data_IF_717311847799
#
_entry.id   IF_717311847799
#
_cell.length_a   1.000
_cell.length_b   1.000
_cell.length_c   1.000
_cell.angle_alpha   90.00
_cell.angle_beta   90.00
_cell.angle_gamma   90.00
#
_symmetry.space_group_name_H-M   'P 1'
#
loop_
_entity.id
_entity.type
_entity.pdbx_description
1 polymer ?
#
# COMPACT_ATOMS: atom_id res chain seq x y z
N UNK A 1 -10.57 9.05 -20.53
CA UNK A 1 -9.92 9.89 -20.21
C UNK A 1 -8.18 9.32 -19.79
N UNK A 2 -8.02 8.20 -19.88
CA UNK A 2 -6.51 7.93 -19.96
C UNK A 2 -5.69 8.36 -21.42
N UNK A 3 -6.50 7.81 -22.40
CA UNK A 3 -6.11 7.52 -23.65
C UNK A 3 -6.34 8.95 -24.21
N UNK A 4 -6.50 10.48 -23.57
CA UNK A 4 -6.12 11.71 -23.85
C UNK A 4 -4.60 11.74 -24.37
N UNK A 5 -4.39 12.94 -25.20
CA UNK A 5 -3.26 13.15 -26.10
C UNK A 5 -2.07 13.96 -24.90
N UNK A 6 -2.59 14.64 -23.69
CA UNK A 6 -1.96 14.89 -22.87
C UNK A 6 -1.72 14.25 -21.99
N UNK A 7 -2.76 13.14 -21.50
CA UNK A 7 -2.35 12.40 -20.38
C UNK A 7 -1.18 11.38 -21.07
N UNK A 8 -1.23 11.10 -22.13
CA UNK A 8 -0.21 9.80 -22.81
C UNK A 8 1.00 11.01 -22.88
N UNK A 9 1.17 11.81 -22.88
CA UNK A 9 2.82 13.19 -23.38
C UNK A 9 2.87 12.64 -21.64
N UNK A 10 2.35 12.72 -20.50
CA UNK A 10 2.82 12.88 -18.99
C UNK A 10 3.35 11.33 -18.91
N UNK A 11 2.71 10.66 -19.38
CA UNK A 11 2.90 8.76 -19.31
C UNK A 11 4.31 8.51 -19.99
N UNK A 12 4.14 9.09 -21.19
CA UNK A 12 5.92 9.31 -21.83
C UNK A 12 6.73 9.89 -21.37
N UNK A 13 6.66 10.78 -20.53
CA UNK A 13 7.79 11.56 -19.78
C UNK A 13 8.97 11.09 -19.29
N UNK A 14 9.85 11.15 -19.93
CA UNK A 14 11.36 10.73 -19.94
C UNK A 14 11.95 10.38 -18.57
N UNK A 15 11.53 11.37 -17.49
CA UNK A 15 12.07 11.40 -16.30
C UNK A 15 10.90 10.35 -15.50
N UNK A 16 9.78 9.90 -15.85
CA UNK A 16 9.14 9.08 -15.37
C UNK A 16 9.60 7.50 -15.82
N UNK A 17 9.95 7.79 -16.95
CA UNK A 17 10.80 6.34 -17.49
C UNK A 17 11.54 6.14 -17.32
N UNK A 18 12.79 7.05 -17.24
CA UNK A 18 13.91 6.94 -16.32
C UNK A 18 14.10 6.55 -14.43
N UNK A 19 13.28 6.75 -13.78
CA UNK A 19 12.86 6.38 -12.60
C UNK A 19 11.96 4.92 -12.65
N UNK A 20 11.13 4.43 -13.76
CA UNK A 20 10.64 3.01 -13.77
C UNK A 20 11.80 2.27 -14.44
N UNK A 21 12.36 2.48 -14.82
CA UNK A 21 14.05 1.74 -15.03
C UNK A 21 14.83 1.06 -14.17
N UNK A 22 14.92 2.79 -13.46
CA UNK A 22 16.05 2.81 -12.48
C UNK A 22 15.86 1.67 -11.54
N UNK A 23 14.20 1.88 -10.95
CA UNK A 23 13.99 0.99 -9.82
C UNK A 23 13.27 -0.37 -10.16
N UNK A 24 13.03 -0.96 -11.16
CA UNK A 24 13.01 -1.96 -12.15
C UNK A 24 13.58 -3.31 -11.16
N UNK A 25 14.75 -3.16 -11.29
CA UNK A 25 15.47 -4.43 -10.23
C UNK A 25 14.71 -4.89 -9.14
N UNK A 26 14.95 -3.02 -8.44
CA UNK A 26 14.30 -3.49 -7.03
C UNK A 26 13.02 -3.70 -6.18
N UNK A 27 11.86 -3.48 -7.38
CA UNK A 27 10.90 -3.63 -7.41
C UNK A 27 10.38 -5.49 -8.23
N UNK A 28 11.21 -6.02 -9.02
CA UNK A 28 11.17 -7.38 -9.16
C UNK A 28 11.27 -8.01 -7.92
N UNK A 29 12.52 -8.12 -6.93
CA UNK A 29 13.31 -8.18 -5.70
C UNK A 29 12.10 -8.16 -4.99
N UNK A 30 11.19 -7.31 -4.57
CA UNK A 30 9.84 -7.56 -3.53
C UNK A 30 8.66 -8.55 -4.56
N UNK A 31 8.36 -8.58 -6.01
CA UNK A 31 7.85 -9.42 -6.84
C UNK A 31 7.79 -10.38 -7.12
N UNK A 32 9.05 -11.39 -6.74
CA UNK A 32 9.47 -12.87 -6.96
C UNK A 32 10.17 -13.17 -5.55
N UNK A 33 9.77 -11.89 -3.90
CA UNK A 33 10.33 -12.59 -2.99
C UNK A 33 10.30 -14.03 -2.51
N UNK A 34 10.50 -14.72 -1.80
CA UNK A 34 10.86 -16.19 -1.41
C UNK A 34 9.67 -16.15 -0.65
N UNK A 35 8.99 -15.12 0.39
CA UNK A 35 8.13 -15.09 0.77
C UNK A 35 6.47 -15.57 0.56
N UNK A 36 6.92 -15.23 -0.46
CA UNK A 36 5.34 -16.28 -1.08
C UNK A 36 5.10 -17.74 -1.68
N UNK A 37 6.16 -18.23 -1.46
CA UNK A 37 6.36 -20.20 -1.40
C UNK A 37 6.52 -20.40 0.22
N UNK A 38 6.82 -19.55 1.32
CA UNK A 38 7.09 -20.08 2.21
C UNK A 38 6.11 -20.11 3.67
N UNK A 39 4.74 -19.61 2.81
CA UNK A 39 3.28 -19.65 3.87
C UNK A 39 2.60 -21.15 3.43
N UNK A 40 3.60 -22.40 4.34
CA UNK A 40 2.63 -23.76 4.15
C UNK A 40 1.83 -24.41 5.40
N UNK A 41 1.58 -23.50 6.31
CA UNK A 41 0.50 -23.83 7.36
C UNK A 41 -0.06 -22.77 7.81
N UNK A 42 -1.00 -22.93 8.67
CA UNK A 42 -1.64 -21.95 9.29
C UNK A 42 -0.99 -21.30 10.21
N UNK A 43 -0.30 -21.61 10.93
CA UNK A 43 0.24 -21.18 11.76
C UNK A 43 1.44 -19.95 11.44
N UNK A 44 1.89 -20.26 9.83
CA UNK A 44 2.57 -19.56 9.05
C UNK A 44 1.85 -18.54 8.30
N UNK A 45 0.51 -18.56 8.04
CA UNK A 45 -0.72 -17.78 7.56
C UNK A 45 -0.89 -16.49 8.49
N UNK A 46 -1.27 -17.11 9.49
CA UNK A 46 -1.33 -15.83 10.92
C UNK A 46 -0.01 -15.44 10.93
N UNK A 47 1.27 -15.72 11.03
CA UNK A 47 2.68 -14.74 10.98
C UNK A 47 2.77 -13.61 10.24
N UNK A 48 2.09 -14.42 8.52
CA UNK A 48 2.42 -13.59 7.74
C UNK A 48 1.35 -12.30 7.85
N UNK A 49 0.11 -12.54 7.87
CA UNK A 49 -1.17 -11.44 8.16
C UNK A 49 -0.75 -10.41 9.53
N UNK A 50 -0.07 -11.16 10.40
CA UNK A 50 -0.08 -10.28 11.82
C UNK A 50 1.37 -9.47 11.39
N UNK A 51 2.16 -9.68 10.40
CA UNK A 51 3.32 -8.66 9.93
C UNK A 51 2.44 -8.09 8.63
N UNK A 52 1.92 -8.44 7.81
CA UNK A 52 1.24 -8.05 6.45
C UNK A 52 0.52 -6.59 6.97
N UNK A 53 -0.71 -7.14 7.97
CA UNK A 53 -1.77 -6.05 8.52
C UNK A 53 -1.52 -4.61 8.24
N UNK A 54 0.04 -4.35 9.03
CA UNK A 54 0.56 -3.14 8.67
C UNK A 54 0.77 -2.52 7.80
N UNK A 55 1.37 -3.21 6.95
CA UNK A 55 1.98 -2.41 5.32
C UNK A 55 -0.20 -2.68 4.76
N UNK A 56 -0.71 -3.09 4.76
CA UNK A 56 -2.10 -2.26 4.87
C UNK A 56 -2.87 -0.99 5.48
N UNK A 57 -2.70 -0.91 6.95
CA UNK A 57 -2.63 0.05 7.17
C UNK A 57 -1.64 1.45 6.83
N UNK A 58 -0.66 1.10 6.23
CA UNK A 58 0.55 2.25 5.97
C UNK A 58 0.04 2.51 4.41
N UNK A 59 -0.97 2.06 3.88
CA UNK A 59 -1.51 2.26 2.32
C UNK A 59 -2.33 3.29 2.48
N UNK A 60 -3.30 3.02 3.46
CA UNK A 60 -4.53 4.32 4.08
C UNK A 60 -3.72 5.46 4.26
N UNK A 61 -2.50 4.99 5.28
CA UNK A 61 -1.86 6.68 5.68
C UNK A 61 -1.76 7.41 4.76
N UNK A 62 -0.77 7.04 3.73
CA UNK A 62 -0.24 7.46 2.46
C UNK A 62 -1.52 8.70 1.49
N UNK A 63 -2.43 7.37 0.96
CA UNK A 63 -3.93 7.95 0.39
C UNK A 63 -4.33 8.76 1.53
N UNK A 64 -4.59 9.21 2.85
CA UNK A 64 -5.38 10.00 3.73
C UNK A 64 -4.11 11.61 3.37
N UNK A 65 -3.18 11.19 3.33
CA UNK A 65 -2.29 12.58 3.57
C UNK A 65 -2.09 13.01 1.99
N UNK A 66 -2.28 12.52 0.48
CA UNK A 66 -2.68 12.41 -1.03
C UNK A 66 -3.87 12.87 -0.77
N UNK A 67 -5.01 12.46 -0.05
CA UNK A 67 -6.61 13.66 -0.16
C UNK A 67 -6.30 14.87 0.46
N UNK A 68 -5.78 14.98 1.63
CA UNK A 68 -5.59 15.95 2.52
C UNK A 68 -5.19 16.83 1.71
N UNK A 69 -3.93 16.95 1.29
CA UNK A 69 -3.39 17.90 0.33
C UNK A 69 -3.34 18.11 -1.01
N UNK A 70 -4.54 16.70 -1.74
CA UNK A 70 -4.52 17.13 -3.18
C UNK A 70 -5.97 17.72 -3.26
N UNK A 71 -7.26 17.47 -2.33
CA UNK A 71 -8.41 17.44 -2.19
C UNK A 71 -9.03 18.35 -1.16
N UNK A 72 -10.06 18.57 -0.99
CA UNK A 72 -10.34 19.28 0.29
C UNK A 72 -11.38 18.03 1.06
N UNK A 73 -10.76 17.80 2.62
CA UNK A 73 -11.40 17.17 3.64
C UNK A 73 -11.95 18.15 4.75
N UNK A 74 -11.98 19.22 4.44
CA UNK A 74 -12.12 20.73 5.25
C UNK A 74 -12.88 21.32 5.26
N UNK A 75 -13.75 22.28 6.16
CA UNK A 75 -14.41 23.38 6.23
C UNK A 75 -14.01 24.98 6.31
N UNK A 76 -14.26 25.70 5.74
CA UNK A 76 -14.90 25.80 4.23
C UNK A 76 -14.59 24.85 3.25
N UNK A 77 -15.65 24.82 2.38
CA UNK A 77 -14.71 23.90 1.42
C UNK A 77 -14.37 24.67 -0.11
N UNK A 78 -13.33 24.54 -0.69
CA UNK A 78 -12.23 25.08 -1.56
C UNK A 78 -11.91 23.81 -2.14
N UNK A 79 -11.97 24.03 -3.45
CA UNK A 79 -11.71 22.94 -4.55
C UNK A 79 -9.74 23.16 -4.62
N UNK A 80 -9.00 22.19 -4.01
CA UNK A 80 -7.86 21.84 -4.35
C UNK A 80 -6.98 21.22 -5.52
N UNK A 81 -5.72 21.61 -5.87
CA UNK A 81 -5.50 20.45 -7.07
C UNK A 81 -6.03 20.65 -8.12
N UNK A 82 -5.63 19.87 -9.72
CA UNK A 82 -6.59 19.60 -10.88
C UNK A 82 -7.47 18.65 -10.55
N UNK A 83 -8.66 18.95 -11.99
CA UNK A 83 -9.99 18.30 -11.88
C UNK A 83 -9.10 16.80 -11.64
N UNK A 84 -8.17 16.22 -12.57
CA UNK A 84 -8.15 14.70 -12.55
C UNK A 84 -7.46 14.22 -11.82
N UNK A 85 -6.22 14.94 -10.84
CA UNK A 85 -6.45 14.24 -9.34
C UNK A 85 -6.78 13.82 -8.54
N UNK A 86 -7.78 15.33 -8.54
CA UNK A 86 -8.90 15.31 -7.61
C UNK A 86 -9.86 14.13 -7.72
N UNK A 87 -10.32 13.74 -9.00
CA UNK A 87 -11.00 12.81 -9.02
C UNK A 87 -10.18 11.68 -8.94
N UNK A 88 -9.05 11.16 -9.09
CA UNK A 88 -8.49 10.05 -8.90
C UNK A 88 -8.15 10.06 -7.43
N UNK A 89 -7.44 10.65 -6.94
CA UNK A 89 -7.57 10.63 -5.36
C UNK A 89 -8.90 10.02 -4.60
N UNK A 90 -10.32 10.78 -4.77
CA UNK A 90 -11.29 10.42 -4.27
C UNK A 90 -11.83 8.96 -4.88
N UNK A 91 -11.18 8.78 -5.99
CA UNK A 91 -11.73 7.31 -6.49
C UNK A 91 -11.11 6.07 -5.82
N UNK A 92 -9.93 6.42 -5.54
CA UNK A 92 -9.07 5.07 -4.73
C UNK A 92 -9.31 5.31 -3.17
N UNK A 93 -10.13 6.75 -2.83
CA UNK A 93 -10.51 6.67 -1.42
C UNK A 93 -12.05 5.83 -1.73
N UNK A 94 -12.60 5.93 -2.29
CA UNK A 94 -14.07 4.78 -1.97
C UNK A 94 -13.66 3.65 -2.36
N UNK A 95 -12.70 3.64 -3.18
CA UNK A 95 -12.41 1.59 -3.44
C UNK A 95 -11.78 0.99 -2.13
N UNK A 96 -11.13 2.50 -1.25
CA UNK A 96 -9.72 1.91 -0.13
C UNK A 96 -10.73 2.00 0.90
N UNK A 97 -11.38 2.81 1.47
CA UNK A 97 -12.02 3.06 2.26
C UNK A 97 -13.45 2.98 2.98
N UNK A 98 -14.28 2.23 1.59
CA UNK A 98 -15.95 2.16 1.71
C UNK A 98 -15.85 0.91 0.32
N UNK A 99 -14.97 0.14 0.25
CA UNK A 99 -15.37 -0.28 -0.52
C UNK A 99 -16.58 -1.66 -0.51
N UNK A 100 -17.26 -2.44 -1.42
CA UNK A 100 -18.00 -3.34 -1.11
C UNK A 100 -17.12 -4.84 0.00
N UNK A 101 -17.68 -5.10 0.28
CA UNK A 101 -17.32 -6.44 1.30
C UNK A 101 -17.08 -7.63 1.07
N UNK A 102 -17.84 -7.62 0.07
CA UNK A 102 -18.76 -8.92 -0.40
C UNK A 102 -19.84 -9.77 0.22
N UNK A 103 -20.07 -9.32 1.01
CA UNK A 103 -21.56 -9.94 1.90
C UNK A 103 -22.80 -8.84 2.02
N UNK A 104 -22.92 -7.84 1.38
CA UNK A 104 -23.21 -6.88 0.94
C UNK A 104 -23.43 -5.56 1.75
N UNK A 105 -22.38 -5.64 2.05
CA UNK A 105 -21.88 -4.52 3.22
C UNK A 105 -21.09 -3.42 2.40
N UNK A 106 -20.19 -2.66 3.33
CA UNK A 106 -19.19 -1.90 2.75
C UNK A 106 -18.17 -1.76 3.82
N UNK A 107 -17.01 -1.79 3.34
CA UNK A 107 -15.69 -1.79 4.97
C UNK A 107 -14.59 -0.93 3.76
N UNK A 108 -13.89 -0.39 4.88
CA UNK A 108 -12.69 -0.23 4.46
C UNK A 108 -11.45 -1.85 4.08
N UNK A 109 -10.44 -1.18 3.32
CA UNK A 109 -9.61 -2.48 2.79
C UNK A 109 -8.96 -2.92 4.25
N UNK A 110 -8.53 -1.87 4.96
CA UNK A 110 -8.04 -2.89 6.79
C UNK A 110 -9.51 -3.38 7.19
N UNK A 111 -10.61 -3.07 7.39
CA UNK A 111 -11.29 -4.00 8.16
C UNK A 111 -11.86 -5.34 7.25
N UNK A 112 -11.83 -5.43 5.95
CA UNK A 112 -11.68 -6.70 5.33
C UNK A 112 -10.59 -7.30 5.51
N UNK A 113 -9.21 -6.45 5.49
CA UNK A 113 -7.93 -7.32 6.08
C UNK A 113 -8.12 -8.16 7.57
N UNK A 114 -8.92 -7.10 8.47
CA UNK A 114 -9.23 -7.80 9.59
C UNK A 114 -9.87 -8.72 10.05
N UNK A 115 -11.04 -8.75 9.11
CA UNK A 115 -12.29 -9.77 9.08
C UNK A 115 -11.32 -11.69 8.25
N UNK A 116 -10.42 -11.14 7.54
CA UNK A 116 -9.91 -12.28 6.95
C UNK A 116 -8.42 -12.87 8.23
N UNK A 117 -8.27 -11.75 9.13
CA UNK A 117 -7.11 -11.93 9.91
C UNK A 117 -7.96 -13.29 11.25
N UNK A 118 -8.80 -12.52 11.59
CA UNK A 118 -9.91 -13.54 12.29
C UNK A 118 -10.37 -14.64 11.95
N UNK A 119 -11.18 -15.10 10.24
CA UNK A 119 -11.09 -15.94 9.45
C UNK A 119 -9.88 -17.02 10.23
N UNK A 120 -8.55 -16.46 9.71
CA UNK A 120 -7.24 -17.49 9.98
C UNK A 120 -7.04 -17.73 11.26
N UNK A 121 -7.56 -16.82 12.29
CA UNK A 121 -7.56 -17.39 13.55
C UNK A 121 -5.87 -16.32 13.78
N UNK A 122 -5.76 -15.45 12.87
CA UNK A 122 -4.52 -14.58 13.45
C UNK A 122 -4.68 -13.34 14.50
N UNK A 123 -3.87 -13.01 15.08
CA UNK A 123 -4.04 -12.17 16.09
C UNK A 123 -4.06 -10.71 15.67
N UNK A 124 -5.43 -9.91 15.99
CA UNK A 124 -5.42 -8.63 15.45
C UNK A 124 -5.26 -7.47 16.40
N UNK A 125 -4.96 -8.07 17.78
CA UNK A 125 -4.85 -7.12 18.96
C UNK A 125 -3.22 -6.15 18.70
N UNK A 126 -2.63 -6.43 17.94
CA UNK A 126 -1.65 -5.25 17.48
C UNK A 126 -1.75 -4.43 16.95
N UNK A 127 -2.79 -4.45 16.00
CA UNK A 127 -3.14 -3.67 15.10
C UNK A 127 -4.53 -2.45 15.68
N UNK A 128 -4.93 -3.26 16.54
CA UNK A 128 -6.11 -2.91 17.09
C UNK A 128 -5.70 -1.81 18.08
N UNK A 129 -4.94 -2.25 18.90
CA UNK A 129 -4.21 -1.57 19.86
C UNK A 129 -3.60 -0.13 19.36
N UNK A 130 -2.75 0.07 18.46
CA UNK A 130 -2.66 0.96 17.58
C UNK A 130 -3.51 1.87 17.12
N UNK A 131 -4.23 1.56 16.22
CA UNK A 131 -5.57 2.44 16.05
C UNK A 131 -6.38 3.17 16.96
N UNK A 132 -6.42 2.30 18.43
CA UNK A 132 -7.46 2.65 19.45
C UNK A 132 -6.31 3.75 20.09
N UNK A 133 -4.85 3.78 20.12
CA UNK A 133 -4.16 5.05 20.83
C UNK A 133 -3.98 5.91 20.00
N UNK A 134 -4.35 6.11 18.42
CA UNK A 134 -3.91 6.95 17.41
C UNK A 134 -5.53 7.77 18.01
N UNK A 135 -6.74 7.10 17.79
CA UNK A 135 -7.81 7.54 17.59
C UNK A 135 -8.52 8.09 19.15
N UNK A 136 -6.89 8.35 20.26
CA UNK A 136 -7.41 9.03 21.72
C UNK A 136 -6.27 9.85 21.16
N UNK A 137 -5.61 10.44 20.41
CA UNK A 137 -4.28 11.39 20.03
C UNK A 137 -3.34 11.34 20.40
N UNK A 138 -2.93 10.00 20.68
CA UNK A 138 -1.66 9.46 20.98
C UNK A 138 -0.77 9.80 19.81
N UNK A 139 0.57 10.19 20.04
CA UNK A 139 1.63 10.32 19.18
C UNK A 139 1.75 8.80 18.33
N UNK A 140 2.13 9.21 16.76
CA UNK A 140 2.30 8.14 16.09
C UNK A 140 3.45 6.74 16.46
N UNK A 141 4.69 7.41 16.78
CA UNK A 141 5.56 6.70 17.28
C UNK A 141 5.64 5.91 19.19
N UNK A 142 5.06 6.41 19.79
CA UNK A 142 4.32 5.87 21.01
C UNK A 142 3.26 5.38 20.83
N UNK A 143 2.54 5.26 19.89
CA UNK A 143 1.45 4.27 20.03
C UNK A 143 2.05 3.08 18.88
N UNK A 144 2.69 3.43 17.96
CA UNK A 144 3.15 1.81 17.25
C UNK A 144 3.92 1.04 18.40
N UNK A 145 4.84 1.87 19.03
CA UNK A 145 5.81 1.25 20.31
C UNK A 145 4.60 0.24 21.20
N UNK A 146 4.53 1.16 21.49
CA UNK A 146 3.38 0.07 22.61
C UNK A 146 2.53 -0.58 21.82
N UNK A 147 1.93 -0.64 20.82
CA UNK A 147 0.92 -1.38 20.12
C UNK A 147 1.66 -3.09 19.91
N UNK A 148 2.21 -3.88 20.32
CA UNK A 148 2.79 -4.86 20.07
C UNK A 148 2.94 -5.47 18.60
N UNK A 149 3.32 -4.32 17.90
CA UNK A 149 3.20 -4.71 16.79
C UNK A 149 4.67 -5.52 15.91
N UNK A 150 4.87 -6.38 15.41
CA UNK A 150 6.16 -6.91 14.73
C UNK A 150 7.33 -6.07 14.23
N UNK A 151 8.80 -6.14 15.12
CA UNK A 151 9.77 -5.55 14.39
C UNK A 151 9.90 -5.13 13.48
N UNK A 152 10.08 -5.50 12.40
CA UNK A 152 10.08 -5.40 10.53
C UNK A 152 8.70 -4.74 10.30
N UNK A 153 7.18 -4.80 10.74
CA UNK A 153 6.17 -4.13 10.43
C UNK A 153 6.34 -2.72 11.13
N UNK A 154 6.88 -2.25 12.12
CA UNK A 154 7.15 -1.08 13.20
C UNK A 154 8.20 -0.61 12.11
N UNK A 155 9.47 -0.71 11.66
CA UNK A 155 10.40 0.26 11.10
C UNK A 155 10.00 0.28 9.60
N UNK A 156 8.64 -0.51 8.77
CA UNK A 156 8.11 -0.27 7.72
C UNK A 156 7.39 1.20 7.95
N UNK A 157 6.28 0.84 8.80
CA UNK A 157 5.49 2.00 9.17
C UNK A 157 6.28 3.32 10.20
N UNK A 158 7.20 3.42 10.27
CA UNK A 158 8.15 4.82 10.33
C UNK A 158 8.91 4.94 9.15
N UNK A 159 9.07 4.15 8.18
CA UNK A 159 9.92 4.83 7.03
C UNK A 159 8.51 5.18 6.27
N UNK A 160 7.38 4.89 5.86
CA UNK A 160 6.22 5.42 5.51
C UNK A 160 6.27 6.86 6.33
N UNK A 161 6.21 7.10 7.82
CA UNK A 161 6.20 8.21 8.44
C UNK A 161 6.87 9.19 8.69
N UNK A 162 8.27 8.78 7.97
CA UNK A 162 9.08 9.37 7.79
C UNK A 162 8.73 10.52 6.15
N UNK A 163 7.99 9.78 5.32
CA UNK A 163 8.19 10.09 4.13
C UNK A 163 7.10 11.14 4.35
N UNK A 164 5.59 10.82 4.69
CA UNK A 164 4.80 11.57 4.99
C UNK A 164 5.02 12.87 5.64
N UNK A 165 6.01 12.57 6.95
CA UNK A 165 6.46 14.00 7.66
C UNK A 165 7.42 14.63 7.01
N UNK A 166 8.11 14.25 5.92
CA UNK A 166 9.02 15.18 5.23
C UNK A 166 8.58 16.92 4.64
N UNK A 167 6.79 16.37 4.50
CA UNK A 167 5.66 17.50 3.81
C UNK A 167 6.26 17.48 2.29
N UNK A 168 6.76 16.95 1.58
CA UNK A 168 7.04 16.91 0.34
C UNK A 168 6.08 15.81 -0.66
N UNK A 169 5.10 16.64 -1.05
CA UNK A 169 3.86 15.48 -1.40
C UNK A 169 4.15 15.00 -2.52
N UNK A 170 5.10 15.27 -3.99
CA UNK A 170 5.71 14.19 -4.53
C UNK A 170 6.73 12.90 -4.11
N UNK A 171 7.16 13.08 -2.79
CA UNK A 171 7.63 12.00 -2.43
C UNK A 171 6.45 11.31 -1.64
N UNK A 172 5.26 11.46 -1.02
CA UNK A 172 4.59 10.98 -0.55
C UNK A 172 3.63 10.26 -1.79
N UNK A 173 3.69 10.36 -3.09
CA UNK A 173 2.77 10.36 -4.97
C UNK A 173 4.00 9.41 -5.01
N UNK A 174 4.96 9.32 -5.20
CA UNK A 174 6.19 8.29 -5.38
C UNK A 174 6.66 6.94 -4.61
N UNK A 175 5.89 7.08 -3.17
CA UNK A 175 6.01 6.40 -1.54
C UNK A 175 4.52 5.20 -2.86
N UNK A 176 3.63 6.02 -2.47
CA UNK A 176 2.17 5.36 -2.76
C UNK A 176 2.28 4.65 -4.47
N UNK A 177 2.51 5.34 -5.43
CA UNK A 177 2.73 4.80 -6.78
C UNK A 177 3.88 3.46 -6.69
N UNK A 178 4.79 3.57 -6.35
CA UNK A 178 5.98 2.55 -6.79
C UNK A 178 6.45 1.75 -5.96
N UNK A 179 5.67 2.23 -4.16
CA UNK A 179 5.96 1.78 -3.42
C UNK A 179 4.80 0.76 -3.24
N UNK A 180 3.99 1.16 -3.66
CA UNK A 180 2.64 0.04 -3.16
C UNK A 180 1.91 -0.20 -3.96
N UNK A 181 1.38 0.67 -4.60
CA UNK A 181 0.37 0.35 -5.79
C UNK A 181 0.74 -0.39 -6.86
N UNK A 182 1.99 -0.19 -7.41
CA UNK A 182 2.49 -0.63 -8.26
C UNK A 182 2.67 -1.76 -8.47
N UNK A 183 3.41 -2.28 -7.14
CA UNK A 183 3.83 -3.90 -6.75
C UNK A 183 2.31 -4.95 -6.25
N UNK A 184 1.43 -4.20 -5.89
CA UNK A 184 0.19 -5.23 -5.34
C UNK A 184 -0.24 -5.96 -5.75
N UNK A 185 -0.92 -6.07 -7.18
CA UNK A 185 -1.20 -6.94 -8.26
C UNK A 185 -0.33 -8.19 -8.82
N UNK A 186 0.60 -7.90 -9.06
CA UNK A 186 1.58 -9.30 -9.10
C UNK A 186 2.36 -9.78 -7.55
N UNK A 187 2.20 -9.23 -6.37
CA UNK A 187 2.93 -9.70 -5.26
C UNK A 187 1.77 -10.68 -4.97
N UNK A 188 0.33 -10.23 -5.13
CA UNK A 188 -0.48 -11.17 -4.56
C UNK A 188 -0.74 -12.24 -5.51
N UNK A 189 -0.62 -11.95 -7.04
CA UNK A 189 -0.63 -13.52 -7.98
C UNK A 189 0.09 -14.06 -7.37
N UNK A 190 1.40 -13.78 -6.96
CA UNK A 190 2.45 -14.48 -6.71
C UNK A 190 2.46 -15.35 -5.07
N UNK A 191 1.62 -14.63 -4.10
CA UNK A 191 0.96 -15.20 -3.22
C UNK A 191 0.10 -16.19 -2.96
N UNK A 192 -0.82 -15.91 -3.86
CA UNK A 192 -1.79 -17.36 -4.45
C UNK A 192 -1.50 -18.04 -5.57
N UNK A 193 -0.16 -18.10 -6.15
CA UNK A 193 0.33 -19.18 -6.55
C UNK A 193 1.09 -19.27 -5.44
N UNK A 194 1.39 -19.48 -4.66
CA UNK A 194 2.70 -20.18 -3.55
C UNK A 194 1.86 -20.65 -2.52
N UNK A 195 0.38 -20.03 -2.34
CA UNK A 195 -0.44 -20.67 -1.83
C UNK A 195 -1.49 -22.06 -2.34
N UNK A 196 -1.23 -22.95 -1.83
CA UNK A 196 -1.79 -24.51 -2.14
C UNK A 196 -3.54 -24.36 -2.33
N UNK A 197 -4.33 -25.32 -2.91
CA UNK A 197 -5.51 -25.16 -3.15
C UNK A 197 -6.62 -25.33 -2.55
N UNK A 198 -5.83 -26.05 -1.14
CA UNK A 198 -6.12 -26.22 0.27
C UNK A 198 -6.39 -24.98 1.00
N UNK A 199 -5.76 -23.89 0.76
CA UNK A 199 -5.57 -22.32 1.46
C UNK A 199 -6.43 -21.34 0.60
N UNK A 200 -6.62 -21.31 -0.62
CA UNK A 200 -7.50 -20.89 -1.87
C UNK A 200 -8.62 -21.08 -1.70
N UNK A 201 -9.43 -22.15 -1.05
CA UNK A 201 -10.56 -22.34 -0.83
C UNK A 201 -11.36 -22.38 0.79
N UNK A 202 -10.23 -22.59 1.07
CA UNK A 202 -10.59 -22.88 3.03
C UNK A 202 -10.64 -21.26 3.77
N UNK A 203 -10.18 -20.29 2.81
CA UNK A 203 -10.68 -19.03 3.32
C UNK A 203 -11.23 -17.76 2.99
N UNK A 204 -12.26 -17.68 2.36
CA UNK A 204 -13.39 -16.75 1.61
C UNK A 204 -12.95 -15.01 1.53
N UNK A 205 -12.60 -15.09 2.88
CA UNK A 205 -12.52 -13.48 3.26
C UNK A 205 -11.42 -13.06 2.61
N UNK A 206 -10.26 -13.90 3.05
CA UNK A 206 -8.87 -13.65 2.09
C UNK A 206 -9.20 -13.39 1.19
N UNK A 207 -9.67 -14.66 0.17
CA UNK A 207 -9.43 -14.70 -0.95
C UNK A 207 -10.14 -13.63 -1.75
N UNK A 208 -11.53 -13.23 -0.99
CA UNK A 208 -12.24 -12.24 -1.77
C UNK A 208 -11.40 -10.82 -1.92
N UNK A 209 -10.09 -10.33 -0.76
CA UNK A 209 -9.54 -9.44 -0.33
C UNK A 209 -8.62 -9.35 -1.61
N UNK A 210 -8.03 -10.64 -2.06
CA UNK A 210 -6.99 -10.46 -2.28
C UNK A 210 -7.42 -10.26 -3.96
N UNK A 211 -8.50 -11.06 -4.56
CA UNK A 211 -9.35 -10.89 -5.64
C UNK A 211 -9.46 -9.35 -6.13
N UNK A 212 -9.85 -8.94 -5.01
CA UNK A 212 -10.55 -7.34 -5.69
C UNK A 212 -9.28 -6.45 -5.76
N UNK A 213 -7.88 -7.00 -4.94
CA UNK A 213 -6.78 -6.18 -5.21
C UNK A 213 -6.13 -6.68 -6.46
N UNK A 214 -6.93 -7.64 -7.50
CA UNK A 214 -5.56 -8.26 -8.64
C UNK A 214 -7.02 -8.15 -9.28
N UNK A 215 -8.50 -7.80 -9.48
CA UNK A 215 -9.00 -6.99 -10.27
C UNK A 215 -9.78 -6.22 -10.13
N UNK A 216 -9.46 -4.92 -9.36
CA UNK A 216 -9.72 -3.64 -9.32
C UNK A 216 -8.24 -3.01 -9.97
N UNK A 217 -9.04 -2.44 -11.13
CA UNK A 217 -8.87 -1.68 -11.96
C UNK A 217 -7.19 -1.36 -12.00
N UNK A 218 -6.13 -2.74 -12.64
CA UNK A 218 -5.05 -2.09 -12.84
C UNK A 218 -4.61 -1.27 -13.90
N UNK A 219 -5.73 -1.59 -14.92
CA UNK A 219 -5.40 -0.72 -16.23
C UNK A 219 -6.11 0.72 -15.99
N UNK A 220 -6.49 0.73 -14.97
CA UNK A 220 -6.87 2.40 -14.85
C UNK A 220 -5.69 3.18 -13.37
N UNK A 221 -5.94 2.21 -12.36
CA UNK A 221 -5.60 2.76 -10.64
C UNK A 221 -3.84 3.38 -11.00
N UNK A 222 -3.41 1.64 -11.92
CA UNK A 222 -1.57 2.22 -11.93
C UNK A 222 -1.06 3.46 -12.84
N UNK A 223 -1.73 3.41 -14.35
CA UNK A 223 -1.40 4.82 -14.96
C UNK A 223 -1.99 5.93 -14.31
N UNK A 224 -3.11 6.01 -13.40
CA UNK A 224 -3.00 7.23 -12.98
C UNK A 224 -2.44 7.79 -11.70
N UNK A 225 -1.40 6.40 -11.55
CA UNK A 225 -0.90 6.83 -9.88
C UNK A 225 0.42 7.01 -10.61
N UNK A 226 0.77 7.16 -11.79
CA UNK A 226 1.89 7.70 -12.14
C UNK A 226 1.98 8.85 -12.80
N UNK A 227 0.41 9.07 -13.40
CA UNK A 227 0.31 10.03 -14.01
C UNK A 227 0.28 11.63 -12.63
N UNK A 228 -0.25 10.70 -11.51
CA UNK A 228 0.02 11.56 -9.95
C UNK A 228 1.51 11.97 -9.87
N UNK A 229 2.33 11.13 -10.19
CA UNK A 229 4.15 11.81 -9.93
C UNK A 229 4.13 12.97 -10.84
N UNK A 230 4.13 12.49 -12.25
CA UNK A 230 4.48 12.99 -13.17
C UNK A 230 3.46 14.38 -13.50
N UNK A 231 2.56 14.94 -12.65
CA UNK A 231 2.04 15.77 -12.77
C UNK A 231 2.46 16.92 -11.43
N UNK A 232 3.07 16.17 -10.19
CA UNK A 232 3.63 16.70 -9.11
C UNK A 232 4.99 17.51 -9.46
N UNK A 233 5.82 16.28 -9.86
CA UNK A 233 6.94 16.56 -10.65
C UNK A 233 7.51 17.98 -11.19
N UNK A 234 6.43 17.72 -12.52
CA UNK A 234 6.14 18.51 -14.17
C UNK A 234 7.50 18.67 -14.28
N UNK A 235 8.45 19.29 -14.84
CA UNK A 235 10.22 19.72 -15.30
C UNK A 235 10.74 20.19 -14.33
N UNK A 236 10.52 19.69 -12.80
CA UNK A 236 11.78 19.68 -11.66
C UNK A 236 12.46 18.64 -11.40
N UNK A 237 13.57 18.93 -11.81
CA UNK A 237 14.32 18.07 -12.19
C UNK A 237 15.00 17.61 -10.74
N UNK A 238 14.79 18.17 -9.39
CA UNK A 238 14.84 17.98 -8.02
C UNK A 238 13.41 17.03 -8.03
N UNK A 239 12.60 17.19 -7.81
CA UNK A 239 11.71 16.61 -7.14
C UNK A 239 11.53 15.20 -8.30
N UNK A 240 12.26 15.24 -8.96
CA UNK A 240 12.16 13.76 -9.62
C UNK A 240 13.25 12.86 -9.34
N UNK A 241 14.41 13.82 -8.74
CA UNK A 241 15.58 12.80 -8.09
C UNK A 241 14.92 12.65 -6.85
N UNK A 242 14.43 13.37 -5.70
CA UNK A 242 13.78 12.76 -4.52
C UNK A 242 12.70 11.85 -4.87
N UNK A 243 11.84 11.97 -5.56
CA UNK A 243 10.91 10.88 -6.04
C UNK A 243 11.26 9.68 -6.51
N UNK A 244 12.38 9.67 -6.96
CA UNK A 244 13.19 8.20 -7.14
C UNK A 244 13.58 7.76 -6.15
N UNK A 245 14.26 8.74 -5.18
CA UNK A 245 15.13 7.85 -4.08
C UNK A 245 13.95 8.03 -3.18
N UNK A 246 12.94 8.31 -2.97
CA UNK A 246 11.72 7.92 -2.34
C UNK A 246 11.36 6.72 -2.47
N UNK A 247 11.20 6.21 -4.03
CA UNK A 247 10.75 4.93 -4.30
C UNK A 247 11.48 4.00 -3.92
N UNK A 248 12.42 4.00 -4.30
CA UNK A 248 13.82 3.17 -3.53
C UNK A 248 13.63 2.79 -2.64
N UNK A 249 13.68 3.91 -1.49
CA UNK A 249 13.23 4.25 0.01
C UNK A 249 11.95 3.10 0.69
N UNK A 250 10.99 3.55 -0.35
CA UNK A 250 10.01 2.53 -0.22
C UNK A 250 9.55 1.13 -0.42
N UNK A 251 10.59 0.84 -1.39
CA UNK A 251 10.70 -0.53 -2.12
C UNK A 251 11.35 -1.51 -1.07
N UNK A 252 12.67 -0.89 -0.66
CA UNK A 252 13.95 -1.30 0.31
C UNK A 252 12.78 -1.85 1.54
N UNK A 253 11.88 -0.60 1.77
CA UNK A 253 11.83 -0.85 3.20
C UNK A 253 10.63 -2.06 2.96
N UNK A 254 9.84 -2.21 1.88
CA UNK A 254 9.15 -3.29 2.22
C UNK A 254 10.06 -4.74 1.89
N UNK A 255 11.12 -4.75 1.15
CA UNK A 255 12.08 -5.88 1.14
C UNK A 255 12.25 -6.16 2.39
N UNK A 256 12.78 -5.36 3.61
CA UNK A 256 12.78 -5.45 4.92
C UNK A 256 11.58 -6.05 5.54
N UNK A 257 10.63 -5.31 5.28
CA UNK A 257 9.12 -5.98 5.94
C UNK A 257 9.35 -7.57 5.42
N UNK A 258 9.62 -7.99 4.08
CA UNK A 258 9.89 -9.30 3.73
C UNK A 258 10.49 -10.11 4.16
N UNK A 259 11.62 -9.76 4.11
CA UNK A 259 12.82 -10.52 4.92
C UNK A 259 12.59 -10.87 6.00
N UNK A 260 11.76 -9.90 7.34
CA UNK A 260 11.56 -10.24 8.74
C UNK A 260 10.24 -11.14 8.83
N UNK A 261 9.47 -10.91 7.98
CA UNK A 261 8.14 -11.90 8.12
C UNK A 261 8.70 -13.00 7.54
N UNK A 262 9.41 -13.56 6.06
CA UNK A 262 10.27 -14.44 6.37
C UNK A 262 10.43 -15.36 7.24
N UNK A 263 11.48 -14.47 7.77
CA UNK A 263 12.13 -15.03 8.90
C UNK A 263 11.19 -15.49 10.32
N UNK A 264 10.66 -14.89 10.61
CA UNK A 264 9.28 -15.30 11.45
C UNK A 264 8.41 -16.43 11.03
N UNK A 265 8.16 -16.38 9.74
CA UNK A 265 7.20 -17.36 9.19
C UNK A 265 7.98 -18.95 9.59
N UNK A 266 9.18 -18.66 8.94
CA UNK A 266 10.31 -20.07 9.29
C UNK A 266 10.44 -20.25 10.63
N UNK A 267 10.45 -19.69 11.60
CA UNK A 267 10.66 -19.92 12.68
C UNK A 267 9.29 -20.06 13.50
N UNK A 268 7.98 -20.20 13.03
CA UNK A 268 6.76 -20.84 13.34
C UNK A 268 6.21 -22.00 12.68
N UNK A 269 7.36 -22.52 12.02
CA UNK A 269 7.04 -24.57 11.44
C UNK A 269 8.06 -24.82 12.11
#
# INVERSE_FOLDING_TARGET
MIESPAVQALLNNKFLKAVKENIAPDKSAITIHPIFGAVRTEAQMRVFMEHHVFAVYDFMCLLKELQSRLTCVSTPWVPKSEKLVRRFINHMVLEEETDEDGQGGYASHLEMYQAAMEECGADTEPIDDLLYALERGGDFESALDSSGAPEPSKEFNRTTWGIIMSGKIHCVAAAFTFGREDPIPNMFRSFLKGLGEHYRTGYPLLRYYLDRHIHLDEDFHNPMAQLLVARLCVDNREMWQEAEETARTAIAARKKLWDGTLAAIKAAG
#
